data_IF_533333189990
#
_entry.id   IF_533333189990
#
_cell.length_a   1.000
_cell.length_b   1.000
_cell.length_c   1.000
_cell.angle_alpha   90.00
_cell.angle_beta   90.00
_cell.angle_gamma   90.00
#
_symmetry.space_group_name_H-M   'P 1'
#
loop_
_entity.id
_entity.type
_entity.pdbx_description
1 polymer ?
#
# COMPACT_ATOMS: atom_id res chain seq x y z
N UNK A 1 -1.12 15.91 19.75
CA UNK A 1 -1.34 14.86 19.43
C UNK A 1 -1.84 13.54 19.40
N UNK A 2 -2.62 14.13 18.29
CA UNK A 2 -3.48 13.21 17.12
C UNK A 2 -2.59 12.79 16.03
N UNK A 3 -1.55 13.53 15.38
CA UNK A 3 -1.10 13.65 14.73
C UNK A 3 0.34 12.08 14.83
N UNK A 4 0.71 12.50 15.89
CA UNK A 4 1.38 11.44 16.50
C UNK A 4 0.93 9.30 15.98
N UNK A 5 -0.32 9.58 16.85
CA UNK A 5 -0.87 8.72 17.06
C UNK A 5 -1.11 8.03 15.18
N UNK A 6 -1.38 8.79 14.15
CA UNK A 6 -2.06 8.90 13.01
C UNK A 6 -0.60 7.90 12.21
N UNK A 7 0.78 8.88 12.43
CA UNK A 7 1.83 8.54 12.41
C UNK A 7 2.08 6.75 12.60
N UNK A 8 2.01 6.55 13.75
CA UNK A 8 2.62 5.57 14.41
C UNK A 8 1.54 4.30 14.10
N UNK A 9 0.15 4.28 13.84
CA UNK A 9 -0.48 3.30 13.12
C UNK A 9 0.09 3.04 11.59
N UNK A 10 -0.01 4.21 11.03
CA UNK A 10 1.01 4.15 9.32
C UNK A 10 2.04 3.31 9.48
N UNK A 11 2.89 3.74 10.49
CA UNK A 11 4.30 2.98 10.47
C UNK A 11 3.94 1.42 11.32
N UNK A 12 2.76 1.31 11.48
CA UNK A 12 2.72 -0.35 12.07
C UNK A 12 2.11 -1.35 10.49
N UNK A 13 1.14 -0.68 9.86
CA UNK A 13 0.40 -0.87 8.99
C UNK A 13 1.50 -0.95 8.18
N UNK A 14 2.43 -0.52 7.27
CA UNK A 14 3.19 -0.57 6.57
C UNK A 14 4.30 -2.36 6.93
N UNK A 15 4.79 -2.25 8.48
CA UNK A 15 5.32 -2.60 9.11
C UNK A 15 4.96 -4.53 8.74
N UNK A 16 3.80 -4.58 8.52
CA UNK A 16 3.12 -5.78 8.86
C UNK A 16 3.16 -6.29 7.07
N UNK A 17 2.51 -5.36 5.94
CA UNK A 17 2.88 -5.18 4.89
C UNK A 17 4.00 -6.18 4.22
N UNK A 18 5.37 -5.27 4.53
CA UNK A 18 6.71 -5.65 4.30
C UNK A 18 6.63 -6.88 5.30
N UNK A 19 6.17 -7.42 6.40
CA UNK A 19 6.32 -8.54 6.81
C UNK A 19 5.53 -9.87 6.13
N UNK A 20 4.66 -9.32 5.63
CA UNK A 20 3.89 -10.13 4.41
C UNK A 20 4.47 -10.44 3.57
N UNK A 21 5.22 -9.30 2.85
CA UNK A 21 5.89 -9.41 1.29
C UNK A 21 7.36 -10.32 1.78
N UNK A 22 8.34 -10.13 2.69
CA UNK A 22 9.02 -10.70 3.35
C UNK A 22 8.85 -12.22 3.14
N UNK A 23 7.47 -13.11 3.49
CA UNK A 23 6.85 -14.49 3.49
C UNK A 23 6.75 -15.14 2.35
N UNK A 24 6.46 -13.92 1.35
CA UNK A 24 6.09 -14.66 -0.25
C UNK A 24 7.40 -14.56 -0.85
N UNK A 25 8.39 -13.72 -0.31
CA UNK A 25 9.55 -13.99 -1.24
C UNK A 25 9.86 -15.70 -1.65
N UNK A 26 10.28 -16.59 -0.89
CA UNK A 26 10.50 -17.57 -0.92
C UNK A 26 9.86 -18.09 -2.02
N UNK A 27 8.69 -18.43 -2.30
CA UNK A 27 7.69 -18.79 -2.94
C UNK A 27 8.24 -18.67 -4.63
N UNK A 28 8.42 -17.08 -4.79
CA UNK A 28 8.59 -16.48 -6.33
C UNK A 28 10.13 -16.72 -7.07
N UNK A 29 11.32 -17.32 -6.20
CA UNK A 29 12.41 -17.70 -6.55
C UNK A 29 12.89 -19.16 -6.61
N UNK A 30 12.29 -19.98 -7.11
CA UNK A 30 12.29 -21.40 -6.89
C UNK A 30 11.94 -21.72 -8.82
N UNK A 31 13.20 -21.73 -9.60
CA UNK A 31 13.47 -22.26 -11.13
C UNK A 31 13.47 -23.79 -10.90
N UNK A 32 12.45 -24.79 -11.25
CA UNK A 32 12.72 -25.86 -11.59
C UNK A 32 14.01 -26.43 -12.47
N UNK A 33 14.37 -26.57 -11.30
CA UNK A 33 15.57 -27.62 -12.03
C UNK A 33 15.71 -28.63 -12.79
N UNK A 34 15.39 -29.06 -14.09
CA UNK A 34 14.94 -30.31 -14.82
C UNK A 34 16.46 -30.81 -14.45
N UNK A 35 16.37 -32.27 -13.91
CA UNK A 35 17.06 -33.49 -13.95
C UNK A 35 16.25 -34.72 -14.48
N UNK A 36 16.16 -35.03 -15.19
CA UNK A 36 15.76 -36.64 -15.65
C UNK A 36 16.01 -37.53 -15.25
N UNK A 37 15.35 -39.03 -14.91
CA UNK A 37 15.48 -39.85 -14.10
C UNK A 37 15.87 -41.01 -14.61
N UNK A 38 17.00 -42.06 -14.09
CA UNK A 38 17.13 -43.21 -14.11
C UNK A 38 17.82 -44.14 -12.82
N UNK A 39 17.49 -45.67 -12.69
CA UNK A 39 16.97 -46.08 -11.97
C UNK A 39 17.39 -47.14 -10.68
N UNK A 40 16.92 -47.60 -9.76
CA UNK A 40 17.36 -48.74 -9.86
C UNK A 40 17.43 -49.32 -8.01
N UNK A 41 16.57 -49.67 -7.26
CA UNK A 41 16.76 -50.87 -6.20
C UNK A 41 16.04 -50.03 -4.98
N UNK A 42 14.67 -50.15 -4.20
CA UNK A 42 14.82 -51.65 -3.97
C UNK A 42 14.95 -51.45 -2.10
N UNK A 43 14.50 -51.46 -1.81
CA UNK A 43 14.05 -52.48 -0.10
C UNK A 43 13.36 -51.45 1.13
N UNK A 44 12.12 -52.03 1.32
CA UNK A 44 11.29 -52.57 2.43
C UNK A 44 11.21 -51.43 3.53
N UNK A 45 10.09 -51.16 3.71
CA UNK A 45 9.66 -51.20 5.17
C UNK A 45 9.69 -50.59 6.48
N UNK A 46 8.97 -49.94 7.12
CA UNK A 46 8.28 -50.40 7.78
C UNK A 46 6.56 -49.71 8.89
N UNK A 47 5.45 -50.11 8.76
CA UNK A 47 4.40 -49.69 9.48
C UNK A 47 4.73 -49.46 10.62
N UNK A 48 3.66 -48.62 11.58
CA UNK A 48 3.08 -48.64 12.92
C UNK A 48 2.84 -47.29 13.37
N UNK A 49 1.54 -47.13 13.24
CA UNK A 49 0.55 -46.14 14.03
C UNK A 49 -0.09 -47.30 15.62
N UNK A 50 -1.02 -46.81 16.17
CA UNK A 50 -0.45 -45.54 17.37
C UNK A 50 -0.78 -45.95 18.99
N UNK A 51 -0.87 -44.79 19.87
CA UNK A 51 -0.96 -45.40 21.08
C UNK A 51 -1.16 -44.09 22.12
N UNK A 52 -1.89 -43.59 22.70
CA UNK A 52 -1.89 -42.42 24.04
C UNK A 52 -1.81 -43.07 25.00
N UNK A 53 -1.86 -42.43 26.25
CA UNK A 53 -1.96 -40.95 26.59
C UNK A 53 -1.42 -40.79 28.60
N UNK A 54 -1.13 -39.34 28.55
CA UNK A 54 -0.98 -38.72 29.73
C UNK A 54 -0.66 -37.27 29.86
N UNK A 55 -1.87 -36.49 30.54
CA UNK A 55 -1.92 -36.31 31.99
C UNK A 55 -1.81 -35.13 32.56
N UNK A 56 -2.56 -34.24 32.56
CA UNK A 56 -3.04 -33.56 34.14
C UNK A 56 -2.34 -31.93 34.27
N UNK A 57 -2.94 -30.98 34.75
CA UNK A 57 -2.84 -29.79 35.38
C UNK A 57 -2.17 -28.69 35.07
N UNK A 58 -3.33 -27.52 34.62
CA UNK A 58 -3.48 -26.60 35.39
C UNK A 58 -3.22 -25.92 37.07
N UNK A 59 -3.02 -24.48 36.99
CA UNK A 59 -3.90 -23.38 37.82
C UNK A 59 -3.61 -22.27 37.06
N UNK A 60 -4.79 -21.75 37.33
CA UNK A 60 -5.53 -20.62 37.55
C UNK A 60 -4.40 -19.36 38.46
N UNK A 61 -4.60 -18.22 37.41
CA UNK A 61 -5.31 -17.06 37.90
C UNK A 61 -5.07 -16.18 39.13
N UNK A 62 -4.84 -15.05 38.40
CA UNK A 62 -4.84 -14.02 39.54
C UNK A 62 -5.63 -12.45 38.89
N UNK A 63 -6.99 -12.56 39.23
CA UNK A 63 -7.65 -10.93 38.93
C UNK A 63 -7.07 -9.83 39.51
N UNK A 64 -7.32 -9.03 39.23
CA UNK A 64 -7.25 -7.48 40.37
C UNK A 64 -8.27 -6.69 39.31
N UNK A 65 -9.02 -5.56 39.84
CA UNK A 65 -10.47 -5.23 39.26
C UNK A 65 -10.59 -3.75 40.06
N UNK A 66 -10.91 -2.61 38.39
CA UNK A 66 -11.68 -1.49 39.09
C UNK A 66 -11.20 -0.44 39.40
N UNK A 67 -11.48 1.34 39.54
CA UNK A 67 -12.68 1.39 38.51
C UNK A 67 -12.68 2.63 37.90
N UNK A 68 -13.72 3.05 36.82
CA UNK A 68 -14.28 4.42 36.41
C UNK A 68 -13.40 5.06 35.00
N UNK A 69 -13.93 5.62 34.34
CA UNK A 69 -15.52 6.42 34.31
C UNK A 69 -16.27 6.32 32.87
N UNK A 70 -17.56 6.64 32.32
CA UNK A 70 -18.21 7.48 31.25
C UNK A 70 -18.26 7.56 30.03
N UNK A 71 -19.50 6.70 29.88
CA UNK A 71 -20.11 6.92 28.65
C UNK A 71 -20.43 7.12 26.96
N UNK A 72 -21.21 6.13 26.50
CA UNK A 72 -21.73 6.13 25.03
C UNK A 72 -20.79 5.95 24.14
N UNK A 73 -21.90 5.62 22.56
CA UNK A 73 -22.05 4.73 22.17
C UNK A 73 -21.36 4.28 21.07
N UNK A 74 -20.64 3.13 20.82
CA UNK A 74 -19.86 3.09 19.09
C UNK A 74 -20.94 2.02 17.78
N UNK A 75 -21.28 2.97 17.61
CA UNK A 75 -21.99 2.26 15.87
C UNK A 75 -21.57 0.67 16.26
N UNK A 76 -22.16 -0.57 16.22
CA UNK A 76 -22.13 -1.50 15.32
C UNK A 76 -21.34 -1.52 13.71
N UNK A 77 -20.30 -1.45 13.61
CA UNK A 77 -19.69 -1.38 12.53
C UNK A 77 -19.46 -3.00 12.02
N UNK A 78 -20.48 -3.70 11.97
CA UNK A 78 -20.27 -5.17 11.95
C UNK A 78 -20.20 -5.67 10.82
N UNK A 79 -18.38 -5.55 10.70
CA UNK A 79 -18.04 -6.27 9.51
C UNK A 79 -17.88 -7.98 9.28
N UNK A 80 -19.25 -8.58 8.40
CA UNK A 80 -19.39 -9.72 8.39
C UNK A 80 -18.52 -10.03 7.66
N UNK A 81 -17.51 -10.70 7.53
CA UNK A 81 -16.54 -11.18 6.43
C UNK A 81 -17.15 -12.58 6.05
N UNK A 82 -18.05 -12.15 5.30
CA UNK A 82 -18.19 -12.96 4.09
C UNK A 82 -17.32 -13.77 3.38
N UNK A 83 -17.27 -15.06 4.08
CA UNK A 83 -16.75 -16.26 3.38
C UNK A 83 -17.23 -16.26 2.16
N UNK A 84 -16.38 -16.52 1.33
CA UNK A 84 -17.04 -16.93 -0.12
C UNK A 84 -17.17 -18.35 -0.52
N UNK A 85 -18.39 -18.83 -0.31
CA UNK A 85 -18.62 -20.13 -1.15
C UNK A 85 -20.59 -19.70 -2.00
N UNK A 86 -20.35 -20.12 -3.42
CA UNK A 86 -20.04 -21.53 -3.74
C UNK A 86 -19.53 -21.74 -5.15
N UNK A 87 -18.92 -20.76 -5.95
CA UNK A 87 -18.61 -20.70 -7.43
C UNK A 87 -17.40 -21.38 -8.10
N UNK A 88 -16.75 -21.45 -6.62
CA UNK A 88 -15.55 -22.78 -6.62
C UNK A 88 -15.66 -23.97 -7.44
N UNK A 89 -16.79 -24.55 -6.72
CA UNK A 89 -17.51 -25.97 -7.56
C UNK A 89 -18.00 -25.96 -9.17
N UNK A 90 -17.97 -24.86 -9.02
CA UNK A 90 -19.14 -24.96 -10.54
C UNK A 90 -18.08 -25.29 -11.39
N UNK A 91 -16.98 -24.45 -11.54
CA UNK A 91 -15.94 -24.24 -12.37
C UNK A 91 -15.00 -25.66 -12.54
N UNK A 92 -15.11 -26.16 -10.96
CA UNK A 92 -14.26 -28.22 -11.01
C UNK A 92 -15.20 -28.58 -11.96
N UNK A 93 -16.64 -28.59 -11.41
CA UNK A 93 -17.57 -29.67 -12.57
C UNK A 93 -17.32 -29.16 -13.98
N UNK A 94 -17.10 -27.80 -14.16
CA UNK A 94 -17.53 -27.64 -15.46
C UNK A 94 -16.53 -28.05 -16.16
N UNK A 95 -15.13 -27.87 -15.68
CA UNK A 95 -13.89 -28.36 -16.17
C UNK A 95 -13.80 -30.18 -16.16
N UNK A 96 -14.30 -30.72 -15.03
CA UNK A 96 -14.24 -32.17 -15.01
C UNK A 96 -15.10 -32.58 -16.47
N UNK A 97 -16.58 -31.75 -16.54
CA UNK A 97 -17.20 -32.24 -17.57
C UNK A 97 -16.80 -32.65 -19.17
N UNK A 98 -15.69 -31.22 -19.10
CA UNK A 98 -14.77 -30.85 -20.21
C UNK A 98 -13.87 -31.55 -20.82
N UNK A 99 -13.41 -32.31 -19.56
CA UNK A 99 -12.37 -33.13 -20.23
C UNK A 99 -12.99 -34.55 -20.72
N UNK A 100 -14.01 -34.74 -20.70
CA UNK A 100 -14.75 -35.73 -20.62
C UNK A 100 -15.72 -35.77 -22.06
N UNK A 101 -15.80 -34.47 -22.50
CA UNK A 101 -16.92 -34.28 -23.50
C UNK A 101 -16.22 -33.36 -25.05
N UNK A 102 -16.22 -34.14 -25.85
CA UNK A 102 -15.95 -33.42 -27.34
C UNK A 102 -16.68 -32.80 -28.46
N UNK A 103 -16.24 -31.97 -29.35
CA UNK A 103 -17.01 -31.73 -30.24
C UNK A 103 -18.58 -30.84 -30.12
N UNK A 104 -19.68 -31.00 -30.83
CA UNK A 104 -21.09 -30.12 -30.36
C UNK A 104 -21.44 -30.37 -28.61
N UNK A 105 -21.04 -31.52 -28.08
CA UNK A 105 -21.43 -31.65 -26.73
C UNK A 105 -20.36 -30.50 -26.02
N UNK A 106 -19.29 -30.46 -26.43
CA UNK A 106 -18.29 -29.14 -25.94
C UNK A 106 -18.98 -27.70 -26.13
N UNK A 107 -19.08 -27.65 -27.68
CA UNK A 107 -20.21 -26.18 -27.80
C UNK A 107 -21.45 -25.89 -27.10
N UNK A 108 -22.37 -27.00 -26.19
CA UNK A 108 -23.00 -26.62 -25.60
C UNK A 108 -22.91 -26.39 -24.18
N UNK A 109 -21.98 -27.12 -23.49
CA UNK A 109 -21.15 -26.88 -22.37
C UNK A 109 -20.54 -25.42 -22.34
N UNK A 110 -19.83 -25.02 -23.50
CA UNK A 110 -19.61 -23.68 -23.78
C UNK A 110 -20.51 -22.52 -23.03
N UNK A 111 -21.41 -22.86 -23.68
CA UNK A 111 -22.57 -21.94 -23.52
C UNK A 111 -23.62 -22.30 -22.39
N UNK A 112 -23.42 -23.18 -21.65
CA UNK A 112 -23.89 -23.16 -20.22
C UNK A 112 -23.18 -22.28 -19.04
N UNK A 113 -21.84 -22.95 -19.59
CA UNK A 113 -20.30 -22.02 -18.53
C UNK A 113 -20.64 -20.07 -18.71
N UNK A 114 -20.38 -20.20 -20.09
CA UNK A 114 -21.02 -18.78 -20.57
C UNK A 114 -21.87 -18.11 -19.86
N UNK A 115 -23.37 -18.33 -19.65
CA UNK A 115 -24.67 -18.07 -19.09
C UNK A 115 -24.11 -18.37 -17.04
N UNK A 116 -23.43 -18.95 -17.13
CA UNK A 116 -23.72 -19.58 -15.23
C UNK A 116 -23.27 -18.52 -14.67
N UNK A 117 -23.92 -17.72 -13.71
CA UNK A 117 -23.65 -16.85 -12.72
C UNK A 117 -22.60 -17.21 -11.96
N UNK A 118 -21.41 -16.37 -11.63
CA UNK A 118 -20.52 -16.28 -10.67
C UNK A 118 -19.40 -17.46 -11.42
N UNK A 119 -19.45 -17.60 -12.40
CA UNK A 119 -18.29 -18.02 -13.21
C UNK A 119 -17.22 -16.62 -14.05
N UNK A 120 -16.69 -15.91 -13.59
CA UNK A 120 -15.74 -14.84 -14.83
C UNK A 120 -14.57 -15.47 -15.05
N UNK A 121 -13.97 -16.26 -15.17
CA UNK A 121 -12.76 -16.83 -15.09
C UNK A 121 -12.67 -18.41 -15.82
N UNK A 122 -12.44 -17.75 -16.96
CA UNK A 122 -12.17 -18.88 -18.22
C UNK A 122 -11.19 -19.72 -18.83
N UNK A 123 -9.80 -18.91 -18.05
CA UNK A 123 -8.24 -19.41 -18.81
C UNK A 123 -8.21 -20.81 -18.28
N UNK A 124 -8.54 -21.30 -17.05
CA UNK A 124 -8.68 -22.99 -16.82
C UNK A 124 -9.02 -23.90 -17.82
N UNK A 125 -10.45 -23.16 -18.37
CA UNK A 125 -10.83 -24.05 -19.53
C UNK A 125 -10.67 -23.75 -21.13
N UNK A 126 -9.70 -22.53 -20.98
CA UNK A 126 -9.23 -22.57 -22.40
C UNK A 126 -7.76 -23.10 -22.52
N UNK A 127 -7.20 -23.57 -21.38
CA UNK A 127 -5.83 -24.35 -20.76
C UNK A 127 -5.92 -26.09 -21.56
N UNK A 128 -7.48 -26.34 -21.64
CA UNK A 128 -8.25 -27.41 -21.89
C UNK A 128 -7.57 -28.19 -23.35
N UNK A 129 -6.90 -29.03 -23.70
CA UNK A 129 -6.82 -29.43 -25.08
C UNK A 129 -7.73 -30.25 -25.87
N UNK A 130 -8.93 -30.15 -25.59
CA UNK A 130 -10.11 -30.79 -26.58
C UNK A 130 -10.77 -29.38 -26.49
N UNK A 131 -10.68 -28.30 -25.71
CA UNK A 131 -10.97 -26.55 -26.04
C UNK A 131 -10.30 -25.90 -27.07
N UNK A 132 -9.03 -26.74 -27.33
CA UNK A 132 -8.20 -26.05 -28.06
C UNK A 132 -8.35 -26.75 -29.84
N UNK A 133 -8.17 -27.60 -29.56
CA UNK A 133 -9.13 -28.53 -30.90
C UNK A 133 -10.47 -28.18 -31.64
N UNK A 134 -11.12 -27.36 -30.94
CA UNK A 134 -11.89 -26.51 -31.45
C UNK A 134 -12.26 -25.12 -32.44
N UNK A 135 -10.22 -25.43 -32.42
CA UNK A 135 -10.06 -24.44 -32.90
C UNK A 135 -9.94 -24.63 -34.40
N UNK A 136 -9.40 -25.64 -34.66
CA UNK A 136 -9.13 -26.81 -35.92
C UNK A 136 -10.70 -26.93 -36.41
N UNK A 137 -11.75 -27.48 -35.85
CA UNK A 137 -13.00 -27.81 -36.36
C UNK A 137 -13.91 -26.46 -37.22
N UNK A 138 -15.07 -26.97 -37.12
CA UNK A 138 -16.31 -25.97 -37.53
C UNK A 138 -16.53 -25.29 -36.80
N UNK A 139 -16.24 -25.56 -35.40
CA UNK A 139 -16.95 -25.02 -34.20
C UNK A 139 -15.86 -23.83 -33.42
N UNK A 140 -14.95 -23.33 -34.84
CA UNK A 140 -13.77 -21.97 -34.27
C UNK A 140 -14.40 -20.65 -33.90
N UNK A 141 -15.96 -20.65 -34.06
CA UNK A 141 -16.63 -19.71 -33.62
C UNK A 141 -16.91 -19.39 -32.36
N UNK A 142 -16.94 -20.67 -31.41
CA UNK A 142 -17.20 -20.39 -30.06
C UNK A 142 -16.03 -20.56 -29.47
N UNK A 143 -14.65 -21.32 -29.77
CA UNK A 143 -13.51 -20.69 -29.28
C UNK A 143 -13.12 -19.19 -29.19
N UNK A 144 -13.55 -18.51 -30.58
CA UNK A 144 -13.17 -17.01 -30.26
C UNK A 144 -14.54 -16.49 -29.31
N UNK A 145 -15.40 -16.85 -29.16
CA UNK A 145 -16.42 -16.29 -28.41
C UNK A 145 -15.54 -16.57 -26.88
N UNK A 146 -15.06 -17.83 -26.67
CA UNK A 146 -14.62 -18.12 -25.48
C UNK A 146 -13.36 -17.35 -25.01
N UNK A 147 -12.23 -17.14 -26.16
CA UNK A 147 -11.44 -15.78 -25.89
C UNK A 147 -11.62 -14.31 -25.65
N UNK A 148 -13.35 -13.98 -25.83
CA UNK A 148 -13.73 -12.72 -25.84
C UNK A 148 -14.06 -12.43 -24.73
N UNK A 149 -14.68 -13.49 -24.05
CA UNK A 149 -15.00 -13.49 -22.39
C UNK A 149 -13.87 -13.39 -21.70
N UNK A 150 -12.86 -14.15 -21.94
CA UNK A 150 -11.59 -14.20 -21.08
C UNK A 150 -10.75 -13.24 -21.48
N UNK A 151 -10.59 -12.93 -22.23
CA UNK A 151 -9.72 -10.88 -22.93
C UNK A 151 -10.27 -10.28 -23.66
N UNK A 152 -11.31 -9.88 -24.39
CA UNK A 152 -12.31 -9.01 -24.69
C UNK A 152 -13.22 -8.43 -24.63
N UNK A 153 -13.91 -7.53 -24.99
CA UNK A 153 -14.65 -6.63 -24.70
C UNK A 153 -15.82 -6.87 -25.60
N UNK A 154 -17.06 -6.01 -24.69
CA UNK A 154 -18.30 -5.62 -25.21
C UNK A 154 -18.45 -5.24 -26.37
N UNK A 155 -17.55 -3.79 -26.54
CA UNK A 155 -17.31 -3.46 -28.15
C UNK A 155 -16.78 -4.14 -29.88
N UNK A 156 -15.86 -5.67 -28.70
CA UNK A 156 -15.14 -6.34 -29.80
C UNK A 156 -16.03 -7.25 -30.19
N UNK A 157 -17.24 -7.61 -29.33
CA UNK A 157 -18.49 -8.66 -29.73
C UNK A 157 -19.03 -7.70 -30.62
N UNK A 158 -19.42 -6.68 -30.35
CA UNK A 158 -20.48 -5.94 -31.52
C UNK A 158 -19.69 -5.72 -32.77
N UNK A 159 -18.51 -5.48 -33.02
CA UNK A 159 -17.22 -5.23 -34.13
C UNK A 159 -17.35 -6.58 -34.96
N UNK A 160 -17.22 -7.77 -34.59
CA UNK A 160 -17.75 -9.21 -34.40
C UNK A 160 -18.64 -10.05 -34.98
N UNK A 161 -19.96 -9.44 -34.70
CA UNK A 161 -21.60 -9.60 -34.45
C UNK A 161 -21.79 -10.82 -35.78
N UNK A 162 -21.31 -11.03 -36.56
CA UNK A 162 -21.17 -11.77 -37.80
C UNK A 162 -20.39 -12.58 -38.18
N UNK A 163 -19.13 -12.96 -37.45
CA UNK A 163 -18.67 -14.30 -37.27
C UNK A 163 -18.97 -14.84 -36.08
N UNK A 164 -18.81 -14.54 -34.91
CA UNK A 164 -19.31 -15.16 -33.77
C UNK A 164 -20.93 -15.45 -32.93
N UNK A 165 -21.65 -16.25 -32.51
CA UNK A 165 -22.44 -17.02 -32.73
C UNK A 165 -23.45 -16.29 -31.55
N UNK A 166 -24.88 -16.17 -32.03
CA UNK A 166 -25.56 -15.26 -31.04
C UNK A 166 -25.42 -15.41 -29.59
N UNK A 167 -25.54 -14.34 -28.93
CA UNK A 167 -25.45 -14.31 -27.22
C UNK A 167 -26.69 -14.48 -26.60
N UNK A 168 -27.01 -15.04 -25.75
CA UNK A 168 -28.48 -14.78 -24.96
C UNK A 168 -28.69 -13.48 -23.96
N UNK A 169 -29.47 -12.69 -23.72
CA UNK A 169 -29.64 -11.61 -22.87
C UNK A 169 -28.37 -11.70 -21.79
N UNK A 170 -28.38 -13.25 -21.21
CA UNK A 170 -27.89 -13.21 -19.84
C UNK A 170 -26.46 -13.58 -20.19
N UNK A 171 -25.80 -13.48 -21.07
CA UNK A 171 -24.67 -13.47 -21.84
C UNK A 171 -24.19 -12.47 -22.33
N UNK A 172 -24.74 -11.57 -23.04
CA UNK A 172 -24.55 -10.14 -23.35
C UNK A 172 -24.03 -9.42 -21.84
N UNK A 173 -25.52 -9.55 -21.16
CA UNK A 173 -24.90 -8.50 -19.90
C UNK A 173 -23.97 -8.94 -19.16
N UNK A 174 -23.42 -10.28 -19.26
CA UNK A 174 -22.60 -10.98 -18.22
C UNK A 174 -21.15 -10.50 -18.87
N UNK A 175 -21.21 -10.26 -20.24
CA UNK A 175 -19.84 -9.69 -21.10
C UNK A 175 -19.71 -7.92 -20.79
N UNK A 176 -20.97 -7.36 -20.59
CA UNK A 176 -21.19 -5.86 -20.30
C UNK A 176 -20.70 -5.89 -18.46
N UNK A 177 -20.71 -6.43 -17.77
CA UNK A 177 -20.16 -6.77 -17.01
C UNK A 177 -18.63 -7.08 -16.94
N UNK A 178 -17.76 -7.92 -17.48
CA UNK A 178 -16.61 -7.83 -18.01
C UNK A 178 -15.91 -7.03 -18.39
N UNK A 179 -16.36 -6.25 -19.35
CA UNK A 179 -16.19 -5.23 -19.85
C UNK A 179 -16.32 -4.10 -18.82
N UNK A 180 -16.71 -3.44 -17.77
CA UNK A 180 -16.99 -3.01 -16.69
C UNK A 180 -15.67 -3.25 -15.71
N UNK A 181 -15.16 -4.48 -15.79
CA UNK A 181 -14.54 -4.49 -14.70
C UNK A 181 -12.98 -5.02 -15.45
N UNK A 182 -13.08 -4.49 -16.66
CA UNK A 182 -11.99 -4.60 -17.73
C UNK A 182 -11.31 -2.97 -17.61
N UNK A 183 -12.62 -2.04 -17.75
CA UNK A 183 -12.20 -0.51 -17.67
C UNK A 183 -12.11 0.06 -15.83
N UNK A 184 -12.54 -0.86 -14.77
CA UNK A 184 -12.05 -0.24 -13.54
C UNK A 184 -10.97 -0.96 -13.40
N UNK A 185 -10.14 -1.80 -13.80
CA UNK A 185 -8.37 -2.06 -13.97
C UNK A 185 -8.05 -1.32 -14.58
N UNK A 186 -8.34 -0.40 -15.33
CA UNK A 186 -7.78 0.82 -16.15
C UNK A 186 -7.58 2.54 -15.32
N UNK A 187 -9.02 2.64 -14.03
CA UNK A 187 -9.26 3.71 -14.31
C UNK A 187 -10.35 3.31 -12.81
N UNK A 188 -9.93 3.70 -11.55
CA UNK A 188 -11.05 3.61 -10.50
C UNK A 188 -12.19 4.44 -10.49
N UNK A 189 -12.35 5.63 -11.23
CA UNK A 189 -13.56 6.24 -11.52
C UNK A 189 -14.04 6.43 -12.77
N UNK A 190 -14.62 5.70 -13.58
CA UNK A 190 -15.72 5.72 -14.70
C UNK A 190 -16.69 6.17 -15.16
N UNK A 191 -16.44 7.25 -16.39
CA UNK A 191 -17.35 8.25 -16.39
C UNK A 191 -18.20 7.46 -17.02
N UNK A 192 -19.96 7.70 -16.31
CA UNK A 192 -20.93 7.04 -17.23
C UNK A 192 -20.94 7.49 -18.77
N UNK A 193 -20.45 8.59 -19.39
CA UNK A 193 -20.01 8.46 -20.98
C UNK A 193 -19.54 7.34 -21.69
N UNK A 194 -18.09 6.97 -21.26
CA UNK A 194 -17.41 5.93 -21.33
C UNK A 194 -18.52 4.38 -20.97
N UNK A 195 -19.15 4.54 -20.05
CA UNK A 195 -19.70 3.38 -19.95
C UNK A 195 -20.99 3.07 -20.81
N UNK A 196 -21.76 4.01 -21.24
CA UNK A 196 -22.62 4.14 -22.06
C UNK A 196 -22.02 3.81 -23.71
N UNK A 197 -20.84 4.23 -24.31
CA UNK A 197 -20.37 4.46 -25.30
C UNK A 197 -20.00 2.44 -25.61
N UNK A 198 -18.85 1.98 -24.42
CA UNK A 198 -18.34 1.32 -23.94
C UNK A 198 -19.68 -0.58 -24.01
N UNK A 199 -20.51 -0.37 -23.44
CA UNK A 199 -21.85 -0.63 -23.14
C UNK A 199 -22.84 -0.54 -24.10
N UNK A 200 -22.43 -0.12 -25.66
CA UNK A 200 -23.80 0.49 -26.56
C UNK A 200 -24.96 0.59 -25.74
N UNK A 201 -25.02 1.22 -24.50
CA UNK A 201 -26.34 1.49 -23.25
C UNK A 201 -26.68 3.08 -24.06
N UNK A 202 -28.14 3.10 -24.56
CA UNK A 202 -28.55 4.55 -24.72
C UNK A 202 -29.32 4.65 -23.38
N UNK A 203 -29.82 4.65 -22.77
CA UNK A 203 -30.45 4.60 -21.11
C UNK A 203 -30.00 4.77 -20.18
N UNK A 204 -29.61 5.96 -19.13
CA UNK A 204 -28.94 6.04 -17.82
C UNK A 204 -29.20 4.30 -16.99
N UNK A 205 -30.49 4.70 -16.86
CA UNK A 205 -31.29 3.70 -16.08
C UNK A 205 -31.00 2.54 -15.95
N UNK A 206 -30.99 1.55 -17.20
CA UNK A 206 -30.56 0.39 -17.52
C UNK A 206 -29.31 0.15 -17.54
N UNK A 207 -28.15 1.07 -17.58
CA UNK A 207 -26.72 1.10 -16.94
C UNK A 207 -26.40 0.94 -15.38
N UNK A 208 -27.56 1.63 -14.65
CA UNK A 208 -27.47 1.83 -12.83
C UNK A 208 -27.83 0.29 -12.72
N UNK A 209 -28.73 -0.47 -13.24
CA UNK A 209 -30.12 -1.68 -13.18
C UNK A 209 -28.54 -2.50 -13.08
N UNK A 210 -27.36 -2.47 -14.67
CA UNK A 210 -26.57 -3.12 -14.52
C UNK A 210 -25.66 -3.26 -13.56
N UNK A 211 -25.32 -2.04 -13.52
CA UNK A 211 -24.26 -1.99 -12.40
C UNK A 211 -24.22 -2.47 -11.16
N UNK A 212 -25.71 -1.90 -10.82
CA UNK A 212 -26.53 -2.24 -9.25
C UNK A 212 -26.45 -4.44 -9.88
N UNK A 213 -26.69 -4.60 -10.24
CA UNK A 213 -26.55 -5.97 -10.58
C UNK A 213 -25.18 -6.76 -10.25
N UNK A 214 -24.20 -5.91 -10.85
CA UNK A 214 -22.47 -6.47 -10.82
C UNK A 214 -22.54 -6.19 -9.25
N UNK A 215 -22.84 -5.38 -8.70
CA UNK A 215 -22.27 -5.26 -7.45
C UNK A 215 -23.06 -5.88 -6.50
N UNK A 216 -24.26 -6.41 -6.65
CA UNK A 216 -25.31 -7.52 -6.17
C UNK A 216 -24.71 -8.65 -6.30
N UNK A 217 -23.85 -9.31 -7.16
CA UNK A 217 -22.97 -10.35 -7.69
C UNK A 217 -21.62 -10.48 -7.20
N UNK A 218 -21.16 -9.31 -6.47
CA UNK A 218 -19.77 -9.15 -5.60
C UNK A 218 -18.81 -9.00 -6.89
N UNK A 219 -18.89 -9.02 -8.11
CA UNK A 219 -18.31 -8.44 -9.33
C UNK A 219 -17.50 -7.49 -8.90
N UNK A 220 -18.27 -6.39 -8.78
CA UNK A 220 -17.64 -5.08 -8.19
C UNK A 220 -18.16 -4.54 -7.03
N UNK A 221 -17.00 -3.67 -6.52
CA UNK A 221 -17.45 -2.89 -5.39
C UNK A 221 -17.60 -1.82 -5.49
N UNK A 222 -18.05 -0.77 -5.15
CA UNK A 222 -17.90 0.72 -5.61
C UNK A 222 -19.08 1.15 -5.18
N UNK A 223 -19.28 2.57 -5.81
CA UNK A 223 -20.04 3.51 -5.24
C UNK A 223 -20.84 4.47 -6.51
N UNK A 224 -21.85 4.87 -7.10
CA UNK A 224 -22.62 5.31 -7.81
C UNK A 224 -22.38 6.61 -7.55
N UNK A 225 -21.74 7.99 -8.49
CA UNK A 225 -21.79 8.78 -8.16
C UNK A 225 -22.90 9.62 -9.46
N UNK A 226 -24.25 9.82 -8.94
CA UNK A 226 -24.88 10.02 -9.84
C UNK A 226 -25.16 11.81 -10.21
N UNK A 227 -24.51 12.48 -9.32
CA UNK A 227 -24.21 14.28 -8.99
C UNK A 227 -22.68 14.16 -10.45
N UNK A 228 -21.82 13.60 -10.10
CA UNK A 228 -20.69 13.53 -11.44
C UNK A 228 -20.66 12.70 -12.27
N UNK A 229 -21.81 11.78 -12.50
CA UNK A 229 -22.17 10.79 -13.71
C UNK A 229 -20.85 9.75 -13.59
N UNK A 230 -20.38 9.68 -12.32
CA UNK A 230 -19.01 8.96 -12.44
C UNK A 230 -19.34 6.90 -11.49
N UNK A 231 -18.68 6.43 -11.54
CA UNK A 231 -18.88 5.55 -11.15
C UNK A 231 -17.24 4.65 -9.90
N UNK A 232 -17.22 5.14 -9.13
CA UNK A 232 -16.11 4.76 -8.25
C UNK A 232 -16.04 3.47 -7.87
N UNK A 233 -15.01 2.76 -8.40
CA UNK A 233 -14.59 1.65 -8.26
C UNK A 233 -13.49 1.34 -7.22
N UNK A 234 -14.00 0.71 -5.77
CA UNK A 234 -13.02 0.51 -5.17
C UNK A 234 -12.28 -0.38 -5.34
N UNK A 235 -12.96 -2.17 -5.59
CA UNK A 235 -11.95 -3.40 -6.14
C UNK A 235 -13.14 -4.07 -6.99
N UNK A 236 -12.29 -4.96 -7.93
CA UNK A 236 -13.37 -5.34 -8.68
C UNK A 236 -12.75 -7.01 -8.26
N UNK A 237 -13.59 -8.00 -9.49
CA UNK A 237 -12.89 -9.81 -9.64
C UNK A 237 -11.75 -9.61 -10.34
N UNK A 238 -10.55 -10.00 -10.27
CA UNK A 238 -9.56 -11.05 -11.60
C UNK A 238 -10.21 -11.34 -12.34
N UNK A 239 -9.77 -10.70 -13.83
CA UNK A 239 -10.21 -11.44 -14.84
C UNK A 239 -8.80 -12.41 -15.52
N UNK A 240 -9.22 -13.02 -16.71
CA UNK A 240 -7.71 -13.66 -16.94
C UNK A 240 -6.87 -13.02 -17.89
N UNK A 241 -5.99 -13.27 -17.39
CA UNK A 241 -4.68 -12.63 -17.95
C UNK A 241 -4.13 -13.53 -18.79
N UNK A 242 -3.52 -12.60 -19.90
CA UNK A 242 -2.80 -13.38 -20.88
C UNK A 242 -1.59 -13.56 -20.30
N UNK A 243 -1.09 -14.91 -20.83
CA UNK A 243 0.84 -15.00 -20.23
C UNK A 243 1.84 -14.30 -20.23
N UNK A 244 1.84 -13.36 -22.07
CA UNK A 244 2.49 -12.21 -22.02
C UNK A 244 2.13 -10.79 -21.48
N UNK A 245 1.10 -10.80 -20.53
CA UNK A 245 0.78 -9.51 -19.75
C UNK A 245 1.47 -9.73 -18.57
N UNK A 246 1.75 -11.03 -18.20
CA UNK A 246 2.45 -11.58 -17.07
C UNK A 246 3.77 -10.23 -16.50
N UNK A 247 4.37 -9.92 -17.61
CA UNK A 247 5.74 -9.51 -17.50
C UNK A 247 5.39 -7.42 -16.92
N UNK A 248 4.23 -7.20 -17.55
CA UNK A 248 3.58 -6.26 -17.49
C UNK A 248 3.22 -5.59 -15.75
N UNK A 249 2.62 -6.92 -15.32
CA UNK A 249 1.72 -7.10 -13.89
C UNK A 249 4.25 -6.62 -13.07
N UNK A 250 4.41 -7.79 -13.24
CA UNK A 250 5.99 -7.81 -12.58
C UNK A 250 6.73 -6.39 -12.69
N UNK A 251 6.67 -5.89 -13.67
CA UNK A 251 6.72 -4.27 -13.16
C UNK A 251 6.45 -3.00 -12.86
N UNK A 252 4.74 -3.76 -12.74
CA UNK A 252 3.91 -2.47 -12.16
C UNK A 252 4.27 -2.59 -10.61
N UNK A 253 4.12 -3.74 -10.39
CA UNK A 253 4.59 -4.12 -8.97
C UNK A 253 6.28 -3.73 -8.38
N UNK A 254 7.23 -3.47 -9.01
CA UNK A 254 7.76 -3.40 -9.02
C UNK A 254 8.47 -1.97 -9.33
N UNK A 255 7.93 -1.13 -9.98
CA UNK A 255 7.32 0.47 -9.75
C UNK A 255 6.55 0.78 -8.77
N UNK A 256 5.91 0.22 -8.19
CA UNK A 256 5.16 0.30 -6.75
C UNK A 256 6.17 -0.02 -5.63
N UNK A 257 6.71 -1.14 -5.64
CA UNK A 257 7.87 -1.31 -4.28
C UNK A 257 8.95 -0.21 -4.53
N UNK A 258 9.53 0.23 -5.42
CA UNK A 258 10.56 0.97 -5.51
C UNK A 258 9.90 2.76 -5.36
N UNK A 259 8.43 2.58 -5.22
CA UNK A 259 7.77 4.25 -5.01
C UNK A 259 8.02 3.83 -3.35
N UNK A 260 7.58 3.04 -3.00
CA UNK A 260 7.23 2.98 -1.05
C UNK A 260 8.98 3.08 -0.84
N UNK A 261 9.61 2.53 -1.36
CA UNK A 261 10.97 2.09 -0.82
C UNK A 261 11.79 3.88 -1.25
N UNK A 262 11.15 4.51 -2.28
CA UNK A 262 11.58 5.88 -2.11
C UNK A 262 10.80 7.09 -1.49
N UNK A 263 9.76 6.41 -1.09
CA UNK A 263 9.54 7.34 0.20
C UNK A 263 9.48 7.38 1.69
N UNK A 264 10.03 5.51 2.13
CA UNK A 264 10.41 5.70 3.33
C UNK A 264 12.20 5.59 3.27
N UNK A 265 13.17 5.85 2.19
CA UNK A 265 14.26 6.84 2.28
C UNK A 265 14.16 8.24 2.77
N UNK A 266 13.06 9.23 1.90
CA UNK A 266 13.07 10.64 2.23
C UNK A 266 12.57 10.46 3.17
N UNK A 267 11.44 9.43 4.24
CA UNK A 267 11.09 9.80 5.49
C UNK A 267 12.57 9.92 6.50
N UNK A 268 13.39 8.59 5.79
CA UNK A 268 14.52 8.57 7.12
C UNK A 268 15.67 9.42 6.53
N UNK A 269 15.86 10.54 5.66
CA UNK A 269 16.40 11.10 5.35
C UNK A 269 15.70 12.25 6.23
N UNK A 270 14.64 12.71 5.80
CA UNK A 270 14.07 13.73 6.59
C UNK A 270 14.43 13.61 8.31
N UNK A 271 14.13 12.62 9.18
CA UNK A 271 14.15 12.44 10.62
C UNK A 271 15.55 12.17 10.74
N UNK A 272 16.75 12.20 10.26
CA UNK A 272 18.46 12.22 10.00
C UNK A 272 18.42 13.71 10.08
N UNK A 273 18.17 14.54 9.07
CA UNK A 273 18.27 15.88 9.06
C UNK A 273 17.62 16.48 10.31
N UNK A 274 16.21 16.32 10.94
CA UNK A 274 16.06 17.22 11.94
C UNK A 274 16.94 16.44 12.99
N UNK A 275 17.29 15.02 12.84
CA UNK A 275 18.01 15.12 14.76
C UNK A 275 19.84 15.75 14.35
N UNK A 276 19.84 16.17 13.11
CA UNK A 276 21.55 16.88 12.93
C UNK A 276 20.93 18.54 13.78
N UNK A 277 19.87 18.93 13.07
CA UNK A 277 19.41 20.25 12.88
C UNK A 277 19.36 20.07 14.92
N UNK A 278 19.03 19.45 15.43
CA UNK A 278 18.52 19.42 16.93
C UNK A 278 19.61 19.11 17.25
N UNK A 279 20.63 18.33 17.01
CA UNK A 279 22.55 18.67 17.69
C UNK A 279 23.10 19.86 17.68
N UNK A 280 22.91 20.26 16.31
CA UNK A 280 23.53 21.16 16.30
C UNK A 280 23.06 22.99 16.63
N UNK A 281 21.62 22.94 16.69
CA UNK A 281 20.78 23.99 17.55
C UNK A 281 21.15 23.71 18.67
N UNK A 282 21.19 22.52 19.51
CA UNK A 282 21.79 22.31 21.34
C UNK A 282 22.80 22.61 21.41
N UNK A 283 24.01 21.94 20.52
CA UNK A 283 25.54 22.68 20.77
C UNK A 283 25.64 24.01 20.24
N UNK A 284 24.86 24.71 19.93
CA UNK A 284 25.37 26.39 19.10
C UNK A 284 24.62 26.49 21.07
N UNK A 285 23.60 26.25 21.36
CA UNK A 285 23.15 26.64 22.47
C UNK A 285 23.54 26.36 23.71
N UNK A 286 24.28 25.88 24.02
CA UNK A 286 25.13 24.88 24.72
C UNK A 286 26.40 26.18 24.92
N UNK A 287 26.90 26.59 23.25
CA UNK A 287 27.84 27.35 23.43
C UNK A 287 27.51 28.95 23.81
N UNK A 288 26.44 29.35 23.47
CA UNK A 288 26.20 30.58 23.94
C UNK A 288 25.86 30.80 25.22
N UNK A 289 25.04 29.73 26.18
CA UNK A 289 24.60 29.74 27.38
C UNK A 289 25.92 29.87 28.31
N UNK A 290 27.57 28.56 27.57
CA UNK A 290 28.53 29.05 28.11
C UNK A 290 29.36 30.86 27.90
N UNK A 291 29.11 31.21 26.80
CA UNK A 291 29.42 32.34 27.09
C UNK A 291 28.78 33.29 27.45
N UNK A 292 27.52 33.08 28.05
CA UNK A 292 26.64 34.05 28.76
C UNK A 292 27.46 33.91 30.10
N UNK A 293 27.44 32.64 30.50
CA UNK A 293 28.24 32.35 32.27
C UNK A 293 29.70 32.53 32.55
N UNK A 294 30.60 32.88 31.01
CA UNK A 294 31.95 33.49 31.38
C UNK A 294 31.77 34.71 31.24
N UNK A 295 30.57 35.52 30.36
CA UNK A 295 31.08 36.71 30.26
C UNK A 295 30.20 37.45 32.07
N UNK A 296 29.60 36.64 32.53
CA UNK A 296 28.76 37.05 33.96
C UNK A 296 29.71 36.44 35.01
N UNK A 297 30.95 35.56 34.71
CA UNK A 297 32.12 35.64 35.48
C UNK A 297 33.11 36.58 35.97
N UNK A 298 33.35 36.96 34.54
CA UNK A 298 34.45 37.80 34.29
C UNK A 298 33.89 39.20 34.69
N UNK A 299 32.72 39.92 34.62
CA UNK A 299 31.93 40.89 34.97
C UNK A 299 31.94 40.70 36.79
N UNK A 300 31.20 39.97 37.23
CA UNK A 300 31.51 40.07 38.47
C UNK A 300 33.09 40.23 39.17
N UNK A 301 34.07 39.25 38.44
CA UNK A 301 35.66 39.31 38.76
C UNK A 301 35.75 41.11 39.06
N UNK A 302 35.54 41.67 37.58
CA UNK A 302 35.77 43.31 37.70
C UNK A 302 35.12 43.92 38.73
N UNK A 303 33.86 43.66 38.83
CA UNK A 303 33.23 44.31 39.95
C UNK A 303 34.05 44.43 41.28
N UNK A 304 33.99 43.26 41.40
CA UNK A 304 35.20 42.64 42.95
C UNK A 304 36.60 43.27 42.88
N UNK A 305 37.40 43.44 41.77
CA UNK A 305 38.06 44.14 41.61
C UNK A 305 38.30 45.32 42.28
N UNK A 306 37.69 46.13 41.19
CA UNK A 306 37.05 47.52 41.54
C UNK A 306 36.62 47.67 42.91
N UNK A 307 35.81 47.33 43.53
CA UNK A 307 35.78 47.73 44.87
C UNK A 307 36.97 47.22 46.05
N UNK A 308 37.67 46.32 45.94
CA UNK A 308 38.91 46.39 46.48
C UNK A 308 39.74 47.63 46.41
N UNK A 309 39.84 47.91 44.75
CA UNK A 309 40.89 48.86 44.58
C UNK A 309 40.09 50.07 45.17
N UNK A 310 39.36 50.45 45.21
CA UNK A 310 38.10 51.38 45.96
C UNK A 310 38.71 51.65 47.45
N UNK A 311 38.48 50.01 48.05
CA UNK A 311 38.72 50.14 49.87
C UNK A 311 39.88 50.57 49.68
N UNK A 312 41.09 49.93 49.04
CA UNK A 312 42.79 50.14 49.34
C UNK A 312 42.79 51.96 49.23
N UNK A 313 41.96 52.47 48.42
CA UNK A 313 41.96 54.20 47.83
C UNK A 313 42.03 55.15 49.11
N UNK A 314 40.47 54.55 50.26
CA UNK A 314 40.53 54.73 51.22
C UNK A 314 40.97 54.46 52.46
N UNK A 315 41.65 53.41 52.41
CA UNK A 315 43.07 53.30 53.59
C UNK A 315 43.70 53.77 53.02
N UNK A 316 44.15 54.53 52.28
CA UNK A 316 45.26 55.78 51.79
C UNK A 316 45.23 57.11 51.94
N UNK A 317 44.47 57.22 52.62
CA UNK A 317 43.60 58.79 53.14
C UNK A 317 43.82 58.70 54.33
N UNK A 318 44.21 58.46 55.20
CA UNK A 318 43.92 59.01 56.57
C UNK A 318 45.59 58.97 57.55
N UNK A 319 46.14 59.79 56.42
CA UNK A 319 47.47 60.70 57.23
C UNK A 319 47.53 62.29 56.39
N UNK A 320 47.83 63.71 56.90
CA UNK A 320 48.02 64.42 55.86
C UNK A 320 49.82 65.74 56.04
N UNK A 321 49.21 66.34 55.32
CA UNK A 321 50.78 66.49 54.19
C UNK A 321 51.94 67.07 54.43
N UNK A 322 53.27 67.19 53.81
CA UNK A 322 54.39 67.83 53.67
C UNK A 322 54.84 67.60 52.03
N UNK A 323 54.89 69.25 51.82
CA UNK A 323 56.13 69.96 51.21
C UNK A 323 56.62 69.47 50.04
N UNK A 324 56.15 70.28 48.90
CA UNK A 324 57.49 70.83 47.46
C UNK A 324 57.87 69.44 47.06
N UNK A 325 58.50 69.16 45.52
CA UNK A 325 58.84 70.64 44.68
C UNK A 325 58.86 70.28 43.40
N UNK A 326 58.42 71.57 42.77
CA UNK A 326 58.98 71.68 40.87
C UNK A 326 58.43 70.81 39.60
N UNK A 327 58.58 71.47 38.71
CA UNK A 327 58.27 71.38 37.29
C UNK A 327 59.55 70.95 36.45
N UNK A 328 59.72 70.54 35.70
CA UNK A 328 58.49 71.04 34.10
C UNK A 328 58.41 70.43 33.02
N UNK A 329 57.80 69.64 32.10
CA UNK A 329 57.19 70.35 30.20
C UNK A 329 57.62 68.60 29.73
N UNK A 330 56.46 68.37 28.90
CA UNK A 330 56.50 68.78 27.28
C UNK A 330 54.91 67.69 26.73
N UNK A 331 54.50 68.67 26.06
CA UNK A 331 53.53 68.12 24.77
C UNK A 331 53.54 66.88 24.23
N UNK A 332 52.28 66.97 23.52
CA UNK A 332 52.05 66.92 22.20
C UNK A 332 50.93 65.60 22.32
N UNK A 333 49.77 65.94 22.36
CA UNK A 333 49.08 65.86 20.70
C UNK A 333 48.60 64.55 19.79
N UNK A 334 47.79 64.11 19.90
CA UNK A 334 46.92 63.61 18.58
C UNK A 334 45.55 63.36 18.46
N UNK A 335 45.07 63.36 17.69
CA UNK A 335 43.20 62.73 17.63
C UNK A 335 43.24 62.25 16.52
N UNK A 336 42.42 61.14 16.62
CA UNK A 336 41.76 60.08 15.86
C UNK A 336 41.19 59.17 16.62
N UNK A 337 40.22 58.37 16.40
CA UNK A 337 38.51 59.56 15.75
C UNK A 337 38.65 58.29 14.42
N UNK A 338 37.54 56.85 14.55
CA UNK A 338 37.59 55.95 13.17
C UNK A 338 36.61 55.67 13.54
N UNK A 339 35.17 55.77 12.72
CA UNK A 339 33.94 54.50 12.72
C UNK A 339 34.11 53.74 11.72
N UNK A 340 33.58 53.08 12.67
CA UNK A 340 32.22 51.94 10.90
C UNK A 340 32.49 51.96 9.92
N UNK A 341 32.83 50.71 9.24
CA UNK A 341 32.22 50.07 8.34
C UNK A 341 31.90 48.59 7.81
N UNK A 342 30.62 48.37 7.28
CA UNK A 342 30.47 46.86 6.80
C UNK A 342 30.92 47.05 5.73
N UNK A 343 31.27 44.82 5.59
CA UNK A 343 30.50 44.75 4.63
C UNK A 343 30.43 43.30 4.84
#
# INVERSE_FOLDING_TARGET
MTAHREVTSICMELRNLLQIMAQLKPHFLQKPSLNHPSPGHSQESLICTPGAPCGIICPSQMDLSLPGTLSSPRSQDQRMAGEQKPSSNLLEQFILLAKGTSGSALTALISQVLEAPGVYVFGELLELANVQELAEGGNAAYLQLLNLFAYGTYPDYIANKESLPELSTAQQNKLKHLTIVSLASRMKCIPYSVLLKDLEMRNLRELEDLIIEAVYTDIIQGKLDQRNQLLEVDFCIGRDIRKRDINNIVKTLHEWCDGCEAVLLGIEQQVLRANQYKETHSRTQQQVEAEVTNIKKTLKATASSSAQEMEQQLAERECPPHAEQRQPTKKMSKVKGLVSSRH
#
